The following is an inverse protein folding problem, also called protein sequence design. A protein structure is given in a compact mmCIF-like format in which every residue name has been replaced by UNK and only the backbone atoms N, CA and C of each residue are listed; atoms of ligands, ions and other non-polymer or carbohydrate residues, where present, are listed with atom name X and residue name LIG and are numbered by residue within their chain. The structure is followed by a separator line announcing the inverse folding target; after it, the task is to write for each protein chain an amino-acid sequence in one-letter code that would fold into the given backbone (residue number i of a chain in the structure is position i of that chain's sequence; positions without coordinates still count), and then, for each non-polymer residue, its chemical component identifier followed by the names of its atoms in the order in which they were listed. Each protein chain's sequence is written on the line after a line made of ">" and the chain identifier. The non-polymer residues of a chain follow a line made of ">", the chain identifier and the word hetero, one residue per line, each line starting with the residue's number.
data_IF_222359882341
#
_entry.id   IF_222359882341
#
_cell.length_a   1.000
_cell.length_b   1.000
_cell.length_c   1.000
_cell.angle_alpha   90.00
_cell.angle_beta   90.00
_cell.angle_gamma   90.00
#
_symmetry.space_group_name_H-M   'P 1'
#
loop_
_entity.id
_entity.type
_entity.pdbx_description
1 polymer ?
#
# COMPACT_ATOMS: atom_id res chain seq x y z
N UNK A 1 -6.52 4.72 11.03
CA UNK A 1 -6.55 3.51 11.68
C UNK A 1 -4.88 2.61 11.96
N UNK A 2 -4.82 1.99 12.58
CA UNK A 2 -3.59 1.08 12.88
C UNK A 2 -4.42 -0.38 12.77
N UNK A 3 -3.08 -0.68 11.96
CA UNK A 3 -3.50 -2.91 11.28
C UNK A 3 -1.95 -3.24 11.75
N UNK A 4 -2.34 -3.93 12.87
CA UNK A 4 -1.96 -5.03 13.62
C UNK A 4 -1.91 -6.40 13.08
N UNK A 5 -0.97 -7.42 12.78
CA UNK A 5 -1.52 -8.58 12.50
C UNK A 5 -0.82 -9.11 14.16
N UNK A 6 -2.02 -10.75 14.32
CA UNK A 6 -2.16 -11.83 15.31
C UNK A 6 -0.65 -12.67 15.19
N UNK A 7 -0.40 -13.14 13.34
CA UNK A 7 0.07 -14.67 13.43
C UNK A 7 1.93 -14.28 13.40
N UNK A 8 2.31 -15.07 13.60
CA UNK A 8 3.74 -14.99 13.45
C UNK A 8 4.04 -15.32 11.77
N UNK A 9 3.51 -15.36 10.73
CA UNK A 9 3.62 -15.48 9.13
C UNK A 9 4.06 -14.22 8.71
N UNK A 10 5.03 -14.17 7.57
CA UNK A 10 5.31 -13.03 7.22
C UNK A 10 4.31 -12.44 7.06
N UNK A 11 4.79 -10.73 6.85
CA UNK A 11 4.39 -10.00 6.37
C UNK A 11 3.64 -9.67 5.19
N UNK A 12 2.51 -9.65 5.04
CA UNK A 12 1.47 -9.22 3.95
C UNK A 12 0.85 -7.79 3.61
N UNK A 13 1.92 -7.09 3.20
CA UNK A 13 1.25 -5.57 3.47
C UNK A 13 0.33 -5.50 2.39
N UNK A 14 0.20 -5.68 0.81
CA UNK A 14 -1.40 -5.51 0.45
C UNK A 14 -2.64 -6.65 1.01
N UNK A 15 -2.41 -7.48 1.69
CA UNK A 15 -3.44 -8.09 2.51
C UNK A 15 -4.24 -6.99 3.52
N UNK A 16 -2.84 -6.44 4.36
CA UNK A 16 -3.39 -5.46 5.26
C UNK A 16 -4.11 -4.40 5.12
N UNK A 17 -2.95 -4.01 3.92
CA UNK A 17 -3.35 -2.42 3.12
C UNK A 17 -5.24 -2.50 2.69
N UNK A 18 -5.55 -3.96 2.39
CA UNK A 18 -6.71 -3.88 1.67
C UNK A 18 -7.85 -3.98 2.70
N UNK A 19 -7.28 -5.41 4.15
CA UNK A 19 -8.01 -5.07 5.58
C UNK A 19 -8.70 -3.69 5.53
N UNK A 20 -7.74 -2.89 5.83
CA UNK A 20 -7.86 -1.53 6.06
C UNK A 20 -8.56 -0.40 4.93
N UNK A 21 -8.20 -0.87 4.41
CA UNK A 21 -9.37 0.12 3.39
C UNK A 21 -10.46 -0.52 3.25
N UNK A 22 -10.42 -1.97 2.99
CA UNK A 22 -12.31 -2.50 3.65
C UNK A 22 -13.08 -1.71 5.14
N UNK A 23 -12.06 -1.53 5.87
CA UNK A 23 -12.69 -1.20 7.31
C UNK A 23 -12.52 0.37 6.98
N UNK A 24 -11.84 1.06 6.57
CA UNK A 24 -11.73 2.69 6.25
C UNK A 24 -13.09 3.20 5.35
N UNK A 25 -13.30 2.29 4.50
CA UNK A 25 -14.41 2.78 3.14
C UNK A 25 -15.92 2.77 3.98
N UNK A 26 -16.05 1.56 5.29
CA UNK A 26 -17.18 1.34 5.67
C UNK A 26 -17.62 2.44 6.99
N UNK A 27 -16.50 3.58 6.97
CA UNK A 27 -16.81 4.42 7.91
C UNK A 27 -17.12 5.79 7.46
N UNK A 28 -17.97 6.50 7.93
CA UNK A 28 -18.31 7.60 7.15
C UNK A 28 -18.15 8.24 5.48
N UNK A 29 -18.92 7.20 4.98
CA UNK A 29 -18.79 7.31 3.14
C UNK A 29 -17.34 7.58 2.93
N UNK A 30 -16.22 7.95 3.19
CA UNK A 30 -15.38 7.73 2.88
C UNK A 30 -14.62 7.02 1.62
N UNK A 31 -14.24 8.00 0.77
CA UNK A 31 -14.07 7.84 -0.72
C UNK A 31 -12.30 8.13 -1.10
N UNK A 32 -11.81 8.51 0.14
CA UNK A 32 -10.30 9.24 0.02
C UNK A 32 -9.73 8.20 1.27
N UNK A 33 -8.58 6.98 0.89
CA UNK A 33 -8.00 6.65 2.17
C UNK A 33 -6.45 6.42 1.42
N UNK A 34 -5.40 7.13 2.24
CA UNK A 34 -3.85 7.64 2.39
C UNK A 34 -3.47 5.78 3.06
N UNK A 35 -2.76 5.41 2.53
CA UNK A 35 -1.72 4.35 2.75
C UNK A 35 -0.70 4.58 3.29
N UNK A 36 0.14 4.34 4.73
CA UNK A 36 1.07 4.95 5.17
C UNK A 36 1.95 4.10 6.30
N UNK A 37 3.38 3.83 5.74
CA UNK A 37 4.52 3.25 6.41
C UNK A 37 4.49 4.83 8.00
N UNK A 38 4.24 3.74 9.04
CA UNK A 38 4.41 4.58 10.19
C UNK A 38 5.63 4.93 10.87
N UNK A 39 6.42 4.51 10.05
CA UNK A 39 7.76 5.02 10.05
C UNK A 39 8.19 6.24 9.30
N UNK A 40 7.36 6.74 8.37
CA UNK A 40 7.78 8.05 7.38
C UNK A 40 7.01 9.19 8.47
N UNK A 41 7.55 10.30 8.60
CA UNK A 41 7.14 11.36 9.28
C UNK A 41 7.03 12.67 7.70
N UNK A 42 5.93 13.35 7.47
CA UNK A 42 6.75 14.23 6.64
C UNK A 42 7.55 15.43 7.44
N UNK A 43 7.48 15.82 6.65
CA UNK A 43 8.47 17.48 7.11
C UNK A 43 8.01 18.82 6.84
N UNK A 44 6.74 19.09 6.18
CA UNK A 44 5.96 20.17 5.53
C UNK A 44 4.26 19.48 5.43
N UNK A 45 4.14 20.80 6.41
CA UNK A 45 2.28 20.40 6.60
C UNK A 45 1.51 20.96 5.28
N UNK A 46 2.20 21.80 4.07
CA UNK A 46 1.45 21.77 2.85
C UNK A 46 1.17 20.71 1.78
N UNK A 47 1.84 19.23 2.63
CA UNK A 47 1.76 18.29 1.57
C UNK A 47 0.50 17.63 2.15
N UNK A 48 -0.61 18.29 1.36
CA UNK A 48 -2.00 17.80 1.70
C UNK A 48 -2.14 15.92 1.58
N UNK A 49 -2.88 15.50 3.00
CA UNK A 49 -3.14 13.73 2.63
C UNK A 49 -4.92 14.25 1.72
N UNK A 50 -4.61 14.12 0.48
CA UNK A 50 -5.96 13.98 -0.35
C UNK A 50 -5.64 14.13 -1.71
N UNK A 51 -7.16 13.03 -2.47
CA UNK A 51 -7.36 12.06 -3.09
C UNK A 51 -8.09 12.98 -4.18
N UNK A 52 -7.18 13.05 -5.52
CA UNK A 52 -7.77 13.70 -6.58
C UNK A 52 -8.45 12.94 -7.62
N UNK A 53 -9.03 13.28 -8.84
CA UNK A 53 -8.98 12.12 -10.29
C UNK A 53 -7.94 11.14 -10.29
N UNK A 54 -7.05 11.33 -10.00
CA UNK A 54 -5.94 10.13 -10.02
C UNK A 54 -5.22 10.13 -8.86
N UNK A 55 -4.70 9.30 -8.89
CA UNK A 55 -4.18 8.58 -7.21
C UNK A 55 -2.90 9.76 -7.15
N UNK A 56 -2.12 9.62 -5.78
CA UNK A 56 -1.33 10.36 -5.05
C UNK A 56 -0.69 9.35 -4.60
N UNK A 57 1.00 10.02 -4.91
CA UNK A 57 2.01 9.64 -4.56
C UNK A 57 3.06 10.46 -3.50
N UNK A 58 2.67 10.83 -2.04
CA UNK A 58 2.84 11.89 -1.60
C UNK A 58 3.97 11.93 -0.72
N UNK A 59 5.28 10.31 -0.44
CA UNK A 59 6.05 10.72 0.09
C UNK A 59 7.35 10.34 -1.46
N UNK A 60 7.26 11.87 -1.75
CA UNK A 60 8.58 11.69 -3.05
C UNK A 60 9.85 12.07 -2.77
N UNK A 61 10.28 12.77 -1.88
CA UNK A 61 11.53 12.78 -1.17
C UNK A 61 11.83 12.10 0.11
N UNK A 62 12.23 10.94 0.45
CA UNK A 62 12.20 10.39 1.79
C UNK A 62 13.64 10.99 1.81
N UNK A 63 14.42 10.96 3.30
CA UNK A 63 15.43 11.53 4.14
C UNK A 63 16.66 9.98 3.28
N UNK A 64 16.10 8.67 3.77
CA UNK A 64 16.72 7.76 3.57
C UNK A 64 17.27 7.63 1.26
N UNK A 65 16.57 8.07 0.57
CA UNK A 65 16.95 8.15 -0.60
C UNK A 65 17.76 9.43 -0.76
N UNK A 66 17.99 10.01 0.38
CA UNK A 66 18.40 11.31 0.08
C UNK A 66 17.86 12.55 -0.86
N UNK A 67 16.29 12.59 -0.52
CA UNK A 67 15.71 13.27 -0.66
C UNK A 67 15.21 13.14 -2.35
N UNK A 68 15.86 11.94 -2.92
CA UNK A 68 15.86 11.90 -4.60
C UNK A 68 14.26 10.50 -4.38
N UNK A 69 13.43 10.68 -5.95
CA UNK A 69 12.68 9.72 -5.90
C UNK A 69 13.19 8.28 -6.34
N UNK A 70 13.44 7.29 -6.09
CA UNK A 70 14.15 6.35 -6.44
C UNK A 70 15.01 5.20 -7.85
N UNK A 71 13.07 5.59 -8.47
CA UNK A 71 12.94 5.63 -9.72
C UNK A 71 11.24 5.77 -10.27
N UNK A 72 11.31 6.26 -11.25
CA UNK A 72 10.03 6.74 -12.11
C UNK A 72 8.71 6.32 -11.33
N UNK A 73 8.40 4.57 -11.41
CA UNK A 73 7.96 3.88 -11.21
C UNK A 73 7.45 3.64 -9.15
N UNK A 74 8.68 4.57 -8.79
CA UNK A 74 8.24 4.35 -7.24
C UNK A 74 6.97 5.14 -6.55
N UNK A 75 6.47 4.49 -5.54
CA UNK A 75 5.02 3.96 -4.72
C UNK A 75 5.39 4.00 -3.25
N UNK A 76 6.10 3.28 -3.13
CA UNK A 76 5.97 3.33 -1.25
C UNK A 76 6.23 4.26 -0.41
N UNK A 77 6.20 4.20 0.42
CA UNK A 77 6.27 5.14 1.98
C UNK A 77 4.62 5.69 2.00
N UNK A 78 3.76 6.41 1.55
CA UNK A 78 2.56 7.17 1.56
C UNK A 78 2.35 7.33 0.31
N UNK A 79 1.09 6.93 -0.01
CA UNK A 79 -0.25 7.31 -1.05
C UNK A 79 -1.33 7.29 -0.84
N UNK A 80 -2.35 7.75 -1.58
CA UNK A 80 -3.45 7.90 -1.51
C UNK A 80 -4.23 7.77 -2.90
N UNK A 81 -5.31 7.04 -2.75
CA UNK A 81 -6.54 6.03 -3.43
C UNK A 81 -7.53 6.33 -3.28
N UNK A 82 -8.39 6.97 -4.27
CA UNK A 82 -10.09 6.77 -3.88
C UNK A 82 -10.50 5.16 -4.12
N UNK A 83 -11.96 5.08 -3.74
CA UNK A 83 -12.53 3.98 -3.76
C UNK A 83 -12.83 3.41 -5.29
N UNK A 84 -12.59 4.07 -6.35
CA UNK A 84 -12.58 3.60 -7.45
C UNK A 84 -11.80 3.40 -8.22
N UNK A 85 -10.44 4.65 -7.57
CA UNK A 85 -9.04 4.13 -7.88
C UNK A 85 -8.75 1.92 -7.94
N UNK A 86 -9.24 2.01 -6.47
CA UNK A 86 -9.02 0.57 -5.69
C UNK A 86 -9.62 -0.36 -6.63
N UNK A 87 -11.00 -0.05 -6.83
CA UNK A 87 -11.75 -0.92 -7.67
C UNK A 87 -11.12 -1.20 -8.99
N UNK A 88 -10.63 -0.12 -9.66
CA UNK A 88 -10.50 -0.55 -11.10
C UNK A 88 -8.58 -0.93 -11.13
N UNK A 89 -8.16 -0.97 -10.43
CA UNK A 89 -7.41 -1.68 -9.72
C UNK A 89 -7.13 -3.54 -9.50
N UNK A 90 -8.57 -3.65 -9.44
CA UNK A 90 -8.60 -4.67 -8.45
C UNK A 90 -7.84 -5.07 -7.07
N UNK A 91 -7.85 -3.62 -6.53
CA UNK A 91 -7.16 -3.82 -4.95
C UNK A 91 -5.63 -4.33 -4.83
N UNK A 92 -5.27 -4.56 -3.50
CA UNK A 92 -3.92 -5.07 -3.75
C UNK A 92 -3.53 -6.53 -3.72
N UNK A 93 -2.01 -6.57 -4.52
CA UNK A 93 -1.91 -8.23 -4.46
C UNK A 93 -1.87 -8.67 -3.24
N UNK A 94 -2.05 -9.81 -3.24
CA UNK A 94 -2.59 -10.49 -1.96
C UNK A 94 -1.45 -11.45 -1.78
N UNK A 95 -0.95 -11.93 -2.79
CA UNK A 95 0.49 -13.25 -2.82
C UNK A 95 2.15 -12.93 -2.72
N UNK A 96 1.92 -11.65 -2.34
CA UNK A 96 3.35 -10.98 -1.77
C UNK A 96 3.68 -11.22 -0.27
N UNK A 97 4.51 -12.21 0.18
CA UNK A 97 4.35 -12.37 1.51
C UNK A 97 6.64 -11.84 1.21
N UNK A 98 6.90 -10.91 2.51
CA UNK A 98 7.76 -10.32 2.88
C UNK A 98 7.97 -8.81 1.91
N UNK A 99 8.88 -8.36 1.99
CA UNK A 99 8.89 -6.81 1.75
C UNK A 99 9.49 -6.45 -0.01
N UNK A 100 8.59 -7.32 -0.50
CA UNK A 100 8.85 -7.04 -2.17
C UNK A 100 7.95 -7.51 -2.64
N UNK A 101 7.32 -7.08 -4.30
CA UNK A 101 7.22 -6.07 -4.93
C UNK A 101 6.40 -5.36 -5.05
N UNK A 102 5.35 -5.45 -3.87
CA UNK A 102 3.73 -5.08 -3.55
C UNK A 102 3.22 -3.63 -4.35
N UNK A 103 4.34 -2.98 -3.91
CA UNK A 103 4.06 -1.26 -4.18
C UNK A 103 4.83 -1.26 -6.14
N UNK A 104 4.93 -1.80 -6.67
CA UNK A 104 5.98 -1.99 -8.18
C UNK A 104 4.58 -2.34 -8.86
N UNK A 105 3.77 -3.73 -8.27
CA UNK A 105 2.99 -4.29 -8.97
C UNK A 105 1.46 -3.28 -8.79
N UNK A 106 1.27 -2.55 -7.63
CA UNK A 106 0.03 -1.69 -7.54
C UNK A 106 0.08 -0.52 -8.76
N UNK A 107 1.56 0.10 -8.51
CA UNK A 107 1.90 1.12 -9.58
C UNK A 107 1.45 0.74 -11.06
N UNK A 108 2.27 -1.01 -11.20
CA UNK A 108 1.69 -1.22 -12.75
C UNK A 108 -0.03 -1.26 -12.66
N UNK A 109 -0.79 -2.04 -12.04
CA UNK A 109 -2.06 -1.77 -12.34
C UNK A 109 -2.49 -0.57 -12.57
N UNK A 110 -2.11 0.45 -11.51
CA UNK A 110 -3.19 1.85 -12.10
C UNK A 110 -2.60 2.39 -13.50
N UNK A 111 -1.05 2.13 -13.90
CA UNK A 111 -0.83 2.16 -15.13
C UNK A 111 -1.51 2.02 -16.00
N UNK A 112 -1.79 0.35 -16.30
CA UNK A 112 -2.40 -0.76 -17.09
C UNK A 112 -3.38 -0.20 -17.28
N UNK A 113 -4.42 0.30 -15.92
CA UNK A 113 -6.03 0.80 -16.04
C UNK A 113 -5.77 2.25 -16.44
N UNK A 114 -4.76 3.03 -17.14
CA UNK A 114 -5.21 4.04 -17.73
C UNK A 114 -4.59 5.13 -16.68
N UNK A 115 -4.54 5.24 -15.47
CA UNK A 115 -4.28 5.94 -14.41
C UNK A 115 -3.00 6.54 -14.25
N UNK A 116 -2.80 7.94 -14.07
CA UNK A 116 -1.54 8.53 -14.19
C UNK A 116 -1.10 8.98 -12.11
N UNK A 117 0.18 8.67 -11.51
CA UNK A 117 0.56 8.88 -10.59
C UNK A 117 0.50 10.80 -10.47
N UNK A 118 0.16 11.08 -9.31
CA UNK A 118 0.27 12.50 -9.16
C UNK A 118 0.75 13.01 -7.74
N UNK A 119 2.06 13.70 -7.94
CA UNK A 119 3.33 13.71 -7.20
C UNK A 119 3.00 15.56 -6.95
N UNK A 120 3.38 15.86 -5.43
CA UNK A 120 3.49 16.78 -4.99
C UNK A 120 4.94 17.38 -5.57
N UNK A 121 5.26 18.90 -5.42
CA UNK A 121 6.74 19.21 -5.63
C UNK A 121 7.70 18.76 -4.80
N UNK A 122 8.56 18.37 -4.99
CA UNK A 122 10.10 17.56 -4.04
C UNK A 122 9.80 18.10 -3.01
N UNK A 123 10.18 19.57 -2.74
CA UNK A 123 10.33 20.40 -1.41
C UNK A 123 9.00 20.38 -0.50
N UNK A 124 7.72 20.03 -1.09
CA UNK A 124 6.26 19.75 -0.17
C UNK A 124 6.64 18.17 0.26
N UNK A 125 6.46 17.37 -0.76
CA UNK A 125 7.13 15.63 -0.47
C UNK A 125 8.30 15.14 0.50
N UNK A 126 8.64 16.14 1.14
CA UNK A 126 9.96 15.70 1.51
C UNK A 126 9.39 14.57 3.38
N UNK A 127 10.29 13.55 3.33
CA UNK A 127 9.93 12.67 4.74
C UNK A 127 11.42 12.15 5.00
N UNK A 128 10.81 12.22 6.46
CA UNK A 128 11.89 11.37 7.47
C UNK A 128 11.61 10.24 7.83
N UNK A 129 12.56 9.47 7.64
CA UNK A 129 12.14 7.58 8.10
C UNK A 129 12.50 7.73 9.89
N UNK A 130 12.61 7.30 10.91
CA UNK A 130 12.31 6.81 11.73
C UNK A 130 13.36 5.85 11.60
N UNK A 131 14.65 5.60 13.19
CA UNK A 131 15.61 5.04 12.67
C UNK A 131 14.82 3.56 13.36
N UNK A 132 15.10 1.93 13.03
CA UNK A 132 14.42 1.00 12.87
C UNK A 132 14.61 -0.09 12.11
N UNK A 133 14.19 0.65 10.52
CA UNK A 133 14.32 -0.89 9.29
C UNK A 133 15.66 -1.13 8.79
N UNK A 134 15.61 -1.74 8.03
CA UNK A 134 17.46 -2.31 7.83
C UNK A 134 17.25 -1.90 6.27
N UNK A 135 18.25 -0.49 6.54
CA UNK A 135 19.01 -0.02 5.63
C UNK A 135 19.47 -0.58 3.92
N UNK A 136 19.44 -2.11 3.76
CA UNK A 136 20.50 -3.11 3.24
C UNK A 136 19.36 -3.45 2.05
N UNK A 137 18.25 -2.75 1.87
CA UNK A 137 16.86 -3.86 0.86
C UNK A 137 17.13 -2.74 -0.48
N UNK A 138 17.79 -2.60 -1.28
CA UNK A 138 18.23 -1.67 -2.65
C UNK A 138 16.83 -1.47 -3.06
N UNK A 139 16.02 -0.40 -3.01
CA UNK A 139 15.15 -0.44 -4.11
C UNK A 139 15.47 -0.51 -5.79
N UNK A 140 15.06 -1.06 -6.39
CA UNK A 140 14.97 -1.68 -7.85
C UNK A 140 14.42 -1.31 -8.55
N UNK A 141 14.00 -0.68 -10.15
CA UNK A 141 13.32 -0.66 -11.04
C UNK A 141 12.54 -2.07 -11.54
N UNK A 142 11.53 -1.95 -11.75
CA UNK A 142 10.81 -3.45 -12.24
C UNK A 142 11.23 -4.31 -13.32
N UNK A 143 11.47 -5.28 -13.22
CA UNK A 143 11.76 -6.50 -13.86
C UNK A 143 10.73 -6.64 -14.95
N UNK A 144 11.72 -7.05 -16.24
CA UNK A 144 10.60 -7.80 -17.20
C UNK A 144 9.49 -8.79 -16.87
N UNK A 145 9.98 -9.50 -16.11
CA UNK A 145 9.69 -10.42 -15.91
C UNK A 145 8.31 -10.28 -14.76
N UNK A 146 8.52 -9.54 -14.09
CA UNK A 146 7.67 -9.18 -12.93
C UNK A 146 6.21 -8.21 -13.53
N UNK A 147 6.61 -7.37 -14.52
CA UNK A 147 5.78 -6.61 -15.43
C UNK A 147 4.54 -8.27 -16.20
N UNK A 148 5.45 -9.00 -16.78
CA UNK A 148 4.87 -10.14 -17.17
C UNK A 148 4.00 -10.79 -16.61
N UNK A 149 4.45 -11.02 -15.30
CA UNK A 149 3.91 -12.19 -14.21
C UNK A 149 2.18 -10.93 -13.43
N UNK A 150 3.05 -9.25 -13.53
CA UNK A 150 1.24 -9.31 -12.95
C UNK A 150 0.03 -9.17 -14.16
N UNK A 151 0.90 -8.21 -15.48
CA UNK A 151 -0.07 -8.50 -16.77
C UNK A 151 -1.08 -9.70 -16.94
N UNK A 152 -0.75 -11.08 -16.51
CA UNK A 152 -1.68 -12.03 -16.28
C UNK A 152 -2.48 -12.49 -15.04
N UNK A 153 -2.17 -12.16 -13.92
CA UNK A 153 -2.72 -12.21 -12.42
C UNK A 153 -3.34 -11.16 -11.87
N UNK A 154 -3.07 -9.89 -12.42
CA UNK A 154 -3.72 -8.83 -11.82
C UNK A 154 -4.75 -8.77 -11.38
N UNK A 155 -5.97 -9.24 -12.54
CA UNK A 155 -7.57 -9.43 -12.56
C UNK A 155 -8.33 -10.24 -11.17
N UNK A 156 -6.92 -11.35 -10.92
CA UNK A 156 -7.15 -12.61 -10.57
C UNK A 156 -6.83 -12.88 -8.84
N UNK A 157 -5.55 -11.48 -8.60
CA UNK A 157 -5.30 -11.46 -7.46
C UNK A 157 -4.99 -10.39 -6.86
N UNK A 158 -6.21 -10.14 -5.74
CA UNK A 158 -6.78 -8.94 -5.33
C UNK A 158 -7.53 -8.77 -4.71
N UNK A 159 -8.93 -8.21 -4.87
CA UNK A 159 -10.29 -8.09 -3.95
C UNK A 159 -10.52 -8.85 -4.28
N UNK A 160 -10.70 -10.42 -4.91
CA UNK A 160 -11.23 -11.39 -5.03
C UNK A 160 -10.84 -12.57 -4.50
N UNK A 161 -9.50 -12.51 -4.14
CA UNK A 161 -8.49 -12.97 -3.84
C UNK A 161 -7.99 -13.28 -2.00
N UNK A 162 -9.07 -12.21 -1.09
CA UNK A 162 -8.20 -11.56 -0.19
C UNK A 162 -8.79 -13.00 0.79
N UNK A 163 -7.20 -14.02 1.32
CA UNK A 163 -8.13 -14.17 2.63
C UNK A 163 -7.00 -13.58 4.31
N UNK A 164 -8.15 -13.14 4.88
CA UNK A 164 -7.85 -12.25 5.49
C UNK A 164 -9.34 -12.26 6.92
N UNK A 165 -9.42 -12.16 8.04
CA UNK A 165 -10.44 -12.04 8.91
C UNK A 165 -9.91 -10.93 9.95
N UNK A 166 -10.61 -9.85 10.30
CA UNK A 166 -10.81 -8.92 11.29
C UNK A 166 -11.09 -9.82 12.72
N UNK A 167 -10.01 -9.91 13.64
CA UNK A 167 -10.42 -10.18 14.73
C UNK A 167 -10.90 -9.01 15.93
N UNK A 168 -10.16 -8.03 16.02
CA UNK A 168 -10.96 -7.24 16.64
C UNK A 168 -10.59 -5.44 16.00
N UNK A 169 -11.75 -4.51 16.78
CA UNK A 169 -11.51 -3.17 16.18
C UNK A 169 -11.84 -2.35 17.65
N UNK A 170 -10.69 -1.58 18.01
CA UNK A 170 -10.58 -1.25 19.15
C UNK A 170 -10.32 0.56 18.75
N UNK A 171 -11.50 1.37 19.37
CA UNK A 171 -11.34 2.86 19.22
C UNK A 171 -10.41 3.38 20.84
N UNK A 172 -9.09 3.91 19.94
CA UNK A 172 -8.16 4.55 20.93
C UNK A 172 -8.37 5.78 20.87
N UNK A 173 -7.92 7.09 21.55
CA UNK A 173 -8.24 8.41 21.81
C UNK A 173 -7.55 8.97 20.50
N UNK A 174 -6.94 8.18 19.98
CA UNK A 174 -6.15 9.17 18.68
C UNK A 174 -6.23 8.11 17.47
N UNK A 175 -6.51 6.98 17.74
CA UNK A 175 -6.52 6.03 16.44
C UNK A 175 -7.41 4.73 16.46
N UNK A 176 -7.86 4.42 15.43
CA UNK A 176 -8.70 2.99 15.92
C UNK A 176 -7.39 1.85 15.55
N UNK A 177 -7.39 0.71 16.52
CA UNK A 177 -6.45 -0.09 16.49
C UNK A 177 -8.04 -1.29 15.48
N UNK A 178 -6.71 -2.26 14.40
CA UNK A 178 -7.70 -3.22 13.94
C UNK A 178 -6.57 -4.61 13.54
N UNK A 179 -7.13 -5.65 14.74
CA UNK A 179 -6.61 -6.58 14.83
C UNK A 179 -6.62 -7.48 14.02
N UNK A 180 -5.83 -8.25 12.88
CA UNK A 180 -6.12 -8.90 11.61
C UNK A 180 -5.14 -9.95 11.81
N UNK A 181 -6.61 -11.33 10.82
CA UNK A 181 -5.54 -12.61 10.83
C UNK A 181 -5.26 -12.34 9.12
N UNK A 182 -4.09 -12.54 8.91
CA UNK A 182 -3.66 -12.59 7.71
C UNK A 182 -3.44 -14.10 7.32
N UNK A 183 -3.11 -14.94 7.95
CA UNK A 183 -3.23 -16.85 7.47
C UNK A 183 -4.02 -17.42 6.76
N UNK A 184 -5.32 -17.05 6.29
CA UNK A 184 -6.41 -17.32 5.86
C UNK A 184 -6.06 -17.35 4.75
N UNK A 185 -6.18 -18.38 4.31
CA UNK A 185 -6.16 -18.58 2.52
C UNK A 185 -8.15 -18.00 1.96
N UNK A 186 -7.83 -17.66 0.51
CA UNK A 186 -9.22 -17.02 -0.14
C UNK A 186 -10.09 -18.28 0.00
N UNK A 187 -11.40 -18.65 0.02
CA UNK A 187 -11.86 -19.40 -0.34
C UNK A 187 -11.78 -20.02 -1.76
N UNK A 188 -10.77 -21.58 -1.80
CA UNK A 188 -10.58 -22.29 -2.92
C UNK A 188 -8.91 -21.94 -3.15
N UNK A 189 -8.10 -21.39 -2.81
CA UNK A 189 -7.28 -20.59 -2.92
C UNK A 189 -5.86 -22.18 -2.38
N UNK A 190 -4.87 -22.92 -3.21
CA UNK A 190 -4.24 -24.10 -2.68
C UNK A 190 -3.21 -23.50 -1.22
N UNK A 191 -3.79 -24.03 -0.08
CA UNK A 191 -2.81 -24.38 1.04
C UNK A 191 -1.56 -24.33 0.47
N UNK A 192 -0.25 -23.34 0.81
CA UNK A 192 1.13 -23.61 0.35
C UNK A 192 1.53 -24.66 1.49
N UNK A 193 1.96 -25.72 1.24
CA UNK A 193 2.40 -26.99 2.00
C UNK A 193 3.92 -26.50 2.77
#
# INVERSE_FOLDING_TARGET
>A
MALDKVNNTAFNRGKLHSMGFWEAVQEEDRDCVSFHDVNLLPKDDRNPYICDIFPAHVSVAIDRFKYTLPYRGYLGGVFALRRLHYVRIHGFPTTYWGWDPEDDDVTSRLKLSGMLLLRPHLLLGCYRMLEGQDCSQKQSPQSPGLLARIRRKWRHDGMNSLGCRLLSKELQPLYTSLTVDISLSAPGAPVPG
#
